data_IF_870331367403
#
_entry.id   IF_870331367403
#
_cell.length_a   1.000
_cell.length_b   1.000
_cell.length_c   1.000
_cell.angle_alpha   90.00
_cell.angle_beta   90.00
_cell.angle_gamma   90.00
#
_symmetry.space_group_name_H-M   'P 1'
#
loop_
_entity.id
_entity.type
_entity.pdbx_description
1 polymer ?
#
# COMPACT_ATOMS: atom_id res chain seq x y z
N UNK A 1 -20.22 -4.86 -6.60
CA UNK A 1 -19.83 -4.52 -4.88
C UNK A 1 -19.44 -3.33 -5.28
N UNK A 2 -20.06 -2.67 -4.19
CA UNK A 2 -20.00 -1.21 -4.32
C UNK A 2 -18.26 -1.49 -3.47
N UNK A 3 -17.31 -0.85 -3.53
CA UNK A 3 -16.14 -0.70 -2.15
C UNK A 3 -16.45 0.78 -1.60
N UNK A 4 -16.23 0.67 -0.14
CA UNK A 4 -16.53 2.05 0.48
C UNK A 4 -15.30 3.35 0.31
N UNK A 5 -14.89 2.39 -0.71
CA UNK A 5 -13.50 3.65 -1.37
C UNK A 5 -13.63 3.68 -2.57
N UNK A 6 -13.11 4.83 -3.12
CA UNK A 6 -12.82 4.70 -4.30
C UNK A 6 -11.22 4.38 -5.29
N UNK A 7 -11.45 3.90 -6.18
CA UNK A 7 -10.07 3.28 -6.74
C UNK A 7 -9.28 4.34 -6.77
N UNK A 8 -9.46 5.63 -7.13
CA UNK A 8 -8.19 6.78 -6.82
C UNK A 8 -7.65 7.04 -5.29
N UNK A 9 -8.96 6.67 -4.30
CA UNK A 9 -8.46 6.58 -2.89
C UNK A 9 -7.54 5.48 -2.90
N UNK A 10 -7.79 4.31 -3.12
CA UNK A 10 -7.05 3.30 -2.80
C UNK A 10 -5.58 3.22 -3.76
N UNK A 11 -5.27 3.69 -4.79
CA UNK A 11 -4.32 4.05 -5.20
C UNK A 11 -3.41 4.98 -4.36
N UNK A 12 -4.05 6.29 -3.51
CA UNK A 12 -3.58 7.05 -2.84
C UNK A 12 -3.06 6.42 -1.87
N UNK A 13 -4.21 5.50 -1.30
CA UNK A 13 -3.00 5.38 0.17
C UNK A 13 -2.11 4.30 0.06
N UNK A 14 -2.07 3.19 -1.31
CA UNK A 14 -0.87 2.03 -1.42
C UNK A 14 0.24 3.15 -2.19
N UNK A 15 0.04 4.45 -2.96
CA UNK A 15 0.98 5.12 -2.97
C UNK A 15 1.76 5.78 -1.61
N UNK A 16 0.98 6.20 -0.74
CA UNK A 16 1.58 6.71 0.42
C UNK A 16 1.99 5.97 1.40
N UNK A 17 1.78 4.68 1.39
CA UNK A 17 2.53 3.62 2.01
C UNK A 17 3.84 3.08 1.60
N UNK A 18 3.85 3.16 -0.26
CA UNK A 18 5.28 3.30 -0.45
C UNK A 18 5.84 4.29 -0.48
N UNK A 19 5.56 5.84 -0.58
CA UNK A 19 7.12 6.54 -0.46
C UNK A 19 6.98 6.73 1.09
N UNK A 20 6.10 6.11 2.40
CA UNK A 20 6.62 6.35 3.82
C UNK A 20 7.64 4.93 3.66
N UNK A 21 7.44 3.45 3.04
CA UNK A 21 8.42 2.96 3.20
C UNK A 21 9.70 3.31 2.49
N UNK A 22 9.40 3.85 1.27
CA UNK A 22 10.36 4.24 0.71
C UNK A 22 12.15 5.44 1.66
N UNK A 23 11.06 5.66 2.48
CA UNK A 23 11.47 7.28 3.59
C UNK A 23 12.41 6.32 4.28
N UNK A 24 11.22 5.44 4.99
CA UNK A 24 12.02 4.35 5.90
C UNK A 24 13.56 3.35 5.53
N UNK A 25 13.73 2.99 3.98
CA UNK A 25 14.62 2.53 3.85
C UNK A 25 15.65 3.54 3.35
N UNK A 26 15.61 4.87 3.28
CA UNK A 26 16.58 5.73 2.97
C UNK A 26 17.04 5.81 4.39
N UNK A 27 16.33 5.68 5.38
CA UNK A 27 16.97 5.98 7.55
C UNK A 27 17.99 4.48 7.12
N UNK A 28 17.45 3.73 6.67
CA UNK A 28 17.83 2.13 7.36
C UNK A 28 19.18 1.87 7.35
N UNK A 29 19.73 1.30 8.42
CA UNK A 29 21.00 1.43 8.69
C UNK A 29 21.89 0.13 8.21
N UNK A 30 20.84 -0.97 8.74
CA UNK A 30 21.15 -2.25 8.27
C UNK A 30 20.39 -3.32 7.20
N UNK A 31 21.15 -4.06 6.43
CA UNK A 31 21.12 -4.56 5.22
C UNK A 31 19.55 -5.05 5.09
N UNK A 32 19.28 -5.81 6.35
CA UNK A 32 18.42 -6.91 6.64
C UNK A 32 17.51 -5.93 5.90
N UNK A 33 16.99 -5.01 7.01
CA UNK A 33 16.28 -4.37 7.05
C UNK A 33 15.99 -3.65 5.67
N UNK A 34 16.74 -3.20 4.89
CA UNK A 34 16.76 -2.43 3.67
C UNK A 34 16.09 -3.38 2.56
N UNK A 35 16.22 -4.40 2.67
CA UNK A 35 16.24 -5.85 1.90
C UNK A 35 14.35 -5.63 1.91
N UNK A 36 13.74 -6.17 3.65
CA UNK A 36 12.73 -5.89 3.96
C UNK A 36 12.12 -4.91 3.24
N UNK A 37 12.67 -3.79 3.69
CA UNK A 37 11.72 -2.77 3.01
C UNK A 37 11.99 -2.61 1.56
N UNK A 38 12.76 -3.04 0.76
CA UNK A 38 12.57 -3.14 -0.79
C UNK A 38 11.52 -4.12 -1.10
N UNK A 39 11.18 -5.15 -0.25
CA UNK A 39 10.59 -6.20 -0.78
C UNK A 39 8.88 -5.19 -0.83
N UNK A 40 9.07 -5.19 0.54
CA UNK A 40 7.48 -4.14 0.68
C UNK A 40 7.30 -3.29 -0.76
N UNK A 41 8.31 -2.50 -1.04
CA UNK A 41 8.44 -1.66 -1.80
C UNK A 41 7.56 -2.36 -2.93
N UNK A 42 8.02 -3.20 -3.55
CA UNK A 42 8.09 -3.92 -4.30
C UNK A 42 6.62 -4.51 -4.54
N UNK A 43 5.96 -4.88 -3.48
CA UNK A 43 4.37 -5.58 -3.12
C UNK A 43 3.21 -4.72 -3.30
N UNK A 44 4.05 -2.88 -3.12
CA UNK A 44 3.19 -1.80 -3.57
C UNK A 44 3.32 -1.57 -4.46
N UNK A 45 4.65 -1.30 -5.37
CA UNK A 45 3.91 -1.67 -6.93
C UNK A 45 3.70 -2.60 -7.60
N UNK A 46 3.54 -3.84 -7.23
CA UNK A 46 2.38 -4.62 -7.60
C UNK A 46 1.27 -4.47 -7.03
N UNK A 47 0.75 -4.19 -6.31
CA UNK A 47 -0.58 -3.08 -5.86
C UNK A 47 -1.26 -2.16 -6.91
N UNK A 48 -0.13 -1.26 -7.12
CA UNK A 48 -0.54 -0.16 -7.63
C UNK A 48 -0.76 -0.92 -8.98
N UNK A 49 0.12 -1.38 -9.73
CA UNK A 49 -0.24 -2.03 -11.29
C UNK A 49 -1.41 -2.98 -11.22
N UNK A 50 -2.04 -3.65 -10.41
CA UNK A 50 -3.17 -4.69 -10.45
C UNK A 50 -3.98 -3.52 -10.00
N UNK A 51 -4.58 -2.36 -9.08
CA UNK A 51 -5.17 -1.17 -9.29
C UNK A 51 -5.26 -0.67 -10.39
N UNK A 52 -4.31 -0.50 -11.19
CA UNK A 52 -4.24 -0.02 -12.75
C UNK A 52 -5.08 -1.42 -13.72
N UNK A 53 -5.33 -2.33 -13.60
CA UNK A 53 -4.92 -3.20 -14.13
C UNK A 53 -6.93 -3.44 -14.47
N UNK A 54 -6.97 -4.14 -15.60
CA UNK A 54 -8.26 -4.84 -16.29
C UNK A 54 -8.59 -5.91 -15.56
N UNK A 55 -7.74 -6.50 -14.67
CA UNK A 55 -8.34 -8.15 -14.44
C UNK A 55 -9.08 -7.32 -12.63
N UNK A 56 -10.13 -7.75 -13.00
CA UNK A 56 -11.55 -7.49 -12.02
C UNK A 56 -11.51 -8.02 -10.91
N UNK A 57 -10.64 -9.20 -11.15
CA UNK A 57 -10.69 -10.23 -9.51
C UNK A 57 -9.54 -9.80 -8.57
N UNK A 58 -8.65 -9.68 -9.00
CA UNK A 58 -7.27 -8.93 -8.60
C UNK A 58 -7.83 -7.92 -8.14
N UNK A 59 -8.26 -7.26 -8.80
CA UNK A 59 -8.17 -5.79 -8.30
C UNK A 59 -9.10 -5.79 -7.01
N UNK A 60 -10.26 -6.64 -6.94
CA UNK A 60 -11.02 -6.66 -5.77
C UNK A 60 -10.27 -7.38 -4.39
N UNK A 61 -9.27 -8.27 -4.94
CA UNK A 61 -8.84 -8.54 -4.43
C UNK A 61 -7.98 -7.49 -3.28
N UNK A 62 -6.80 -6.74 -4.32
CA UNK A 62 -6.48 -5.35 -3.45
C UNK A 62 -7.10 -4.29 -2.95
N UNK A 63 -8.29 -4.12 -3.19
CA UNK A 63 -9.39 -3.37 -2.63
C UNK A 63 -9.62 -3.46 -1.51
N UNK A 64 -9.90 -4.28 -1.28
CA UNK A 64 -10.16 -5.36 0.34
C UNK A 64 -9.23 -4.65 0.61
N UNK A 65 -8.13 -5.94 0.93
CA UNK A 65 -6.66 -5.59 1.65
C UNK A 65 -7.00 -3.96 1.74
N UNK A 66 -6.99 -2.93 1.03
CA UNK A 66 -6.93 -1.66 0.90
C UNK A 66 -7.56 -1.17 1.89
N UNK A 67 -8.74 -1.48 1.95
CA UNK A 67 -9.72 -1.29 3.00
C UNK A 67 -9.90 -1.91 4.54
N UNK A 68 -9.15 -3.11 4.17
CA UNK A 68 -9.98 -3.56 5.63
C UNK A 68 -8.18 -3.53 6.33
N UNK A 69 -7.23 -3.01 5.79
CA UNK A 69 -5.98 -3.26 5.87
C UNK A 69 -4.79 -1.82 6.23
N UNK A 70 -4.94 -1.50 5.17
CA UNK A 70 -3.84 -0.49 5.01
C UNK A 70 -5.09 0.96 5.29
N UNK A 71 -5.95 1.05 4.92
CA UNK A 71 -6.97 2.20 5.84
C UNK A 71 -6.81 2.24 6.77
N UNK A 72 -6.59 0.95 8.20
CA UNK A 72 -6.72 1.37 9.65
C UNK A 72 -5.27 1.81 9.32
N UNK A 73 -4.24 1.05 8.81
CA UNK A 73 -2.86 1.59 9.21
C UNK A 73 -2.45 3.22 8.69
N UNK A 74 -3.24 3.40 7.99
CA UNK A 74 -2.52 4.77 7.62
C UNK A 74 -3.31 5.71 8.44
N UNK A 75 -4.33 5.59 9.15
CA UNK A 75 -5.17 6.31 10.57
C UNK A 75 -4.10 5.98 11.65
N UNK A 76 -3.40 5.05 12.16
CA UNK A 76 -3.02 5.24 13.05
C UNK A 76 -1.17 5.26 12.77
N UNK A 77 -0.92 5.42 11.46
CA UNK A 77 0.21 5.99 11.71
C UNK A 77 0.35 7.83 11.18
N UNK A 78 -1.32 8.38 11.01
CA UNK A 78 -1.19 9.78 11.22
C UNK A 78 -1.31 10.10 12.44
N UNK A 79 -1.45 9.18 13.38
CA UNK A 79 -2.25 9.42 14.97
C UNK A 79 -3.45 10.11 15.06
N UNK A 80 -4.29 9.52 13.77
CA UNK A 80 -6.04 9.49 13.99
C UNK A 80 -6.44 8.12 15.25
N UNK A 81 -6.34 8.26 15.95
CA UNK A 81 -7.32 7.13 17.45
C UNK A 81 -8.48 7.72 17.42
#
# INVERSE_FOLDING_TARGET
>A
MEYPISLDTALSIVGSLKVKTMKEKSNAHNEDERKELDDKIRMYLQEERILYGTDEYNRMSVMDKVVNYYSPLIKQLNGFT
#
